data_IF_941896806384
#
_entry.id   IF_941896806384
#
_cell.length_a   1.000
_cell.length_b   1.000
_cell.length_c   1.000
_cell.angle_alpha   90.00
_cell.angle_beta   90.00
_cell.angle_gamma   90.00
#
_symmetry.space_group_name_H-M   'P 1'
#
loop_
_entity.id
_entity.type
_entity.pdbx_description
1 polymer ?
#
# COMPACT_ATOMS: atom_id res chain seq x y z
N UNK A 1 23.64 51.61 -39.43
CA UNK A 1 23.48 50.98 -38.54
C UNK A 1 23.84 51.52 -37.17
N UNK A 2 23.09 51.74 -35.90
CA UNK A 2 23.29 51.80 -34.99
C UNK A 2 23.94 51.38 -33.88
N UNK A 3 25.37 51.60 -33.81
CA UNK A 3 25.90 50.67 -32.59
C UNK A 3 25.81 50.45 -31.24
N UNK A 4 24.71 51.53 -30.81
CA UNK A 4 23.99 51.69 -30.17
C UNK A 4 22.67 50.69 -29.66
N UNK A 5 22.16 50.69 -30.86
CA UNK A 5 20.51 50.21 -30.65
C UNK A 5 21.00 48.75 -30.91
N UNK A 6 22.37 47.95 -31.74
CA UNK A 6 22.44 46.84 -31.65
C UNK A 6 22.74 45.94 -30.25
N UNK A 7 23.59 46.85 -29.61
CA UNK A 7 23.82 47.00 -27.94
C UNK A 7 23.08 46.82 -27.06
N UNK A 8 22.12 46.73 -27.44
CA UNK A 8 20.75 47.29 -26.72
C UNK A 8 20.08 46.54 -26.61
N UNK A 9 19.63 45.47 -27.92
CA UNK A 9 18.85 44.32 -28.52
C UNK A 9 19.77 43.14 -27.89
N UNK A 10 21.29 43.06 -28.00
CA UNK A 10 22.14 41.83 -27.31
C UNK A 10 22.11 41.98 -25.79
N UNK A 11 21.80 43.00 -25.44
CA UNK A 11 21.73 43.12 -23.63
C UNK A 11 20.29 42.42 -23.39
N UNK A 12 19.48 42.99 -23.79
CA UNK A 12 18.05 42.50 -23.79
C UNK A 12 17.65 40.81 -23.76
N UNK A 13 18.29 40.57 -25.16
CA UNK A 13 18.24 39.36 -25.42
C UNK A 13 19.13 37.88 -24.34
N UNK A 14 20.44 38.43 -23.61
CA UNK A 14 20.89 38.01 -22.85
C UNK A 14 20.03 38.44 -21.48
N UNK A 15 19.56 39.35 -21.26
CA UNK A 15 19.06 39.03 -20.26
C UNK A 15 17.98 37.88 -20.28
N UNK A 16 16.66 38.03 -20.94
CA UNK A 16 15.79 37.11 -21.25
C UNK A 16 16.38 35.87 -21.72
N UNK A 17 17.67 35.25 -22.14
CA UNK A 17 18.26 34.36 -21.95
C UNK A 17 18.51 33.76 -20.61
N UNK A 18 19.07 34.48 -19.47
CA UNK A 18 19.71 34.36 -17.78
C UNK A 18 18.13 34.55 -17.36
N UNK A 19 16.92 34.99 -17.71
CA UNK A 19 15.63 34.26 -17.31
C UNK A 19 14.85 32.86 -17.64
N UNK A 20 14.98 32.92 -18.83
CA UNK A 20 15.03 31.52 -19.62
C UNK A 20 15.19 30.28 -18.70
N UNK A 21 16.97 30.66 -18.33
CA UNK A 21 17.65 29.94 -17.96
C UNK A 21 17.46 29.40 -16.15
N UNK A 22 17.01 30.35 -15.61
CA UNK A 22 16.56 30.36 -13.97
C UNK A 22 15.31 30.10 -13.90
N UNK A 23 14.26 30.25 -14.89
CA UNK A 23 13.34 29.54 -15.00
C UNK A 23 13.19 27.78 -15.43
N UNK A 24 14.14 27.35 -16.13
CA UNK A 24 14.07 26.26 -16.43
C UNK A 24 15.12 25.07 -15.15
N UNK A 25 16.31 25.83 -14.35
CA UNK A 25 16.33 25.81 -13.01
C UNK A 25 15.47 25.41 -12.31
N UNK A 26 14.42 25.90 -11.64
CA UNK A 26 13.47 26.72 -11.01
C UNK A 26 12.46 25.01 -11.10
N UNK A 27 12.42 25.22 -12.31
CA UNK A 27 11.66 24.18 -12.98
C UNK A 27 12.13 22.47 -12.50
N UNK A 28 13.13 22.83 -12.83
CA UNK A 28 14.00 21.46 -12.71
C UNK A 28 13.98 21.20 -11.19
N UNK A 29 14.12 21.61 -10.62
CA UNK A 29 14.69 21.72 -8.78
C UNK A 29 12.97 21.28 -8.04
N UNK A 30 11.75 22.01 -8.63
CA UNK A 30 10.36 21.48 -8.70
C UNK A 30 10.35 20.21 -9.39
N UNK A 31 10.97 19.64 -10.63
CA UNK A 31 10.43 18.43 -10.94
C UNK A 31 11.32 17.31 -9.79
N UNK A 32 12.21 17.42 -9.39
CA UNK A 32 13.34 16.74 -8.75
C UNK A 32 12.34 16.66 -7.51
N UNK A 33 11.71 17.70 -7.07
CA UNK A 33 10.87 17.70 -5.67
C UNK A 33 9.48 16.90 -5.69
N UNK A 34 9.28 16.73 -6.81
CA UNK A 34 8.19 15.83 -7.14
C UNK A 34 8.63 14.49 -7.28
N UNK A 35 9.57 14.45 -8.01
CA UNK A 35 9.62 13.22 -8.14
C UNK A 35 10.51 12.29 -6.85
N UNK A 36 10.87 13.06 -5.91
CA UNK A 36 11.17 12.66 -4.91
C UNK A 36 10.17 12.05 -3.93
N UNK A 37 8.94 12.87 -3.77
CA UNK A 37 7.67 12.81 -3.03
C UNK A 37 7.10 11.62 -4.00
N UNK A 38 6.57 11.67 -5.30
CA UNK A 38 6.22 9.99 -5.73
C UNK A 38 7.01 8.84 -5.47
N UNK A 39 8.65 9.09 -5.36
CA UNK A 39 8.71 7.86 -4.58
C UNK A 39 8.80 7.62 -3.03
N UNK A 40 8.64 8.34 -2.28
CA UNK A 40 8.47 8.11 -0.86
C UNK A 40 6.85 7.80 -0.46
N UNK A 41 5.45 8.09 -1.50
CA UNK A 41 4.27 7.52 -1.67
C UNK A 41 4.74 6.58 -1.92
N UNK A 42 5.23 5.92 -3.14
CA UNK A 42 5.34 4.24 -3.69
C UNK A 42 5.82 4.00 -2.87
N UNK A 43 6.78 4.10 -1.81
CA UNK A 43 7.28 3.19 -1.21
C UNK A 43 6.56 3.11 0.33
N UNK A 44 5.62 4.31 0.46
CA UNK A 44 4.79 3.84 1.77
C UNK A 44 3.59 3.38 1.32
N UNK A 45 3.32 3.45 -0.22
CA UNK A 45 2.31 2.76 -0.33
C UNK A 45 2.64 0.32 -0.56
N UNK A 46 3.64 1.35 -0.75
CA UNK A 46 4.19 -0.56 -0.97
C UNK A 46 4.42 -1.34 0.58
N UNK A 47 4.45 -0.45 1.56
CA UNK A 47 4.73 -0.74 3.11
C UNK A 47 2.95 -0.91 3.45
N UNK A 48 2.48 -0.42 2.91
CA UNK A 48 0.60 -0.82 3.68
C UNK A 48 0.52 -1.68 2.52
N UNK A 49 0.59 -2.18 1.56
CA UNK A 49 0.23 -3.26 0.96
C UNK A 49 0.88 -4.93 1.61
N UNK A 50 2.29 -4.68 1.99
CA UNK A 50 2.60 -5.57 2.98
C UNK A 50 2.16 -5.47 4.29
N UNK A 51 1.95 -4.76 4.78
CA UNK A 51 1.30 -4.91 6.23
C UNK A 51 -0.01 -5.16 5.91
N UNK A 52 -0.85 -4.63 5.02
CA UNK A 52 -2.05 -5.77 4.80
C UNK A 52 -2.17 -6.88 4.73
N UNK A 53 -1.27 -7.08 3.64
CA UNK A 53 -0.89 -8.61 2.93
C UNK A 53 -0.48 -9.55 4.55
N UNK A 54 0.15 -9.55 5.27
CA UNK A 54 0.56 -9.52 6.37
C UNK A 54 -0.93 -10.17 7.47
N UNK A 55 -1.76 -8.61 7.71
CA UNK A 55 -3.01 -8.95 8.24
C UNK A 55 -3.88 -9.85 7.69
N UNK A 56 -4.02 -10.06 6.50
CA UNK A 56 -5.11 -11.02 5.76
C UNK A 56 -4.48 -12.76 5.97
N UNK A 57 -3.00 -12.44 5.63
CA UNK A 57 -2.74 -13.70 6.35
C UNK A 57 -3.47 -14.17 7.76
N UNK A 58 -2.74 -13.83 8.81
CA UNK A 58 -2.75 -13.35 10.21
C UNK A 58 -4.44 -13.84 10.27
N UNK A 59 -5.27 -13.17 9.96
CA UNK A 59 -6.97 -13.20 9.98
C UNK A 59 -7.26 -14.89 9.47
N UNK A 60 -6.85 -14.98 8.32
CA UNK A 60 -7.08 -16.19 7.47
C UNK A 60 -6.45 -17.55 8.60
N UNK A 61 -5.11 -17.16 8.87
CA UNK A 61 -4.75 -18.20 9.85
C UNK A 61 -5.56 -18.84 11.05
N UNK A 62 -6.16 -17.67 11.85
CA UNK A 62 -6.93 -17.31 13.01
C UNK A 62 -8.16 -17.72 12.26
N UNK A 63 -8.71 -17.34 11.53
CA UNK A 63 -10.13 -17.87 10.95
C UNK A 63 -10.34 -19.69 10.45
N UNK A 64 -9.29 -20.36 9.85
CA UNK A 64 -8.65 -21.61 9.91
C UNK A 64 -8.90 -22.03 11.02
N UNK A 65 -8.45 -21.52 12.22
CA UNK A 65 -8.13 -22.27 13.29
C UNK A 65 -9.30 -22.01 14.19
N UNK A 66 -10.01 -21.43 14.27
CA UNK A 66 -11.78 -21.20 14.81
C UNK A 66 -12.47 -22.11 14.11
N UNK A 67 -12.53 -22.30 12.89
CA UNK A 67 -13.41 -22.95 12.35
C UNK A 67 -12.97 -24.72 12.69
N UNK A 68 -11.69 -25.20 12.58
CA UNK A 68 -11.15 -26.29 12.65
C UNK A 68 -11.76 -26.43 14.53
N UNK A 69 -11.85 -25.76 15.71
CA UNK A 69 -12.14 -25.83 16.76
C UNK A 69 -13.55 -26.06 16.89
N UNK A 70 -14.25 -25.45 15.85
CA UNK A 70 -16.28 -25.70 15.73
C UNK A 70 -16.15 -26.83 15.51
N UNK A 71 -15.71 -27.07 13.79
CA UNK A 71 -15.62 -28.40 13.68
C UNK A 71 -15.34 -29.86 15.03
N UNK A 72 -14.43 -29.14 15.32
CA UNK A 72 -13.73 -30.41 16.76
C UNK A 72 -15.14 -30.42 17.44
N UNK A 73 -15.32 -29.39 18.24
CA UNK A 73 -16.68 -29.08 19.26
C UNK A 73 -18.09 -29.70 18.13
N UNK A 74 -18.58 -29.56 17.60
CA UNK A 74 -19.40 -30.59 16.49
C UNK A 74 -19.11 -32.23 17.16
N UNK A 75 -18.10 -32.23 16.36
CA UNK A 75 -17.85 -33.91 16.38
C UNK A 75 -17.57 -34.49 17.79
N UNK A 76 -17.14 -34.27 18.70
CA UNK A 76 -17.51 -34.36 19.80
C UNK A 76 -18.90 -34.37 20.45
N UNK A 77 -19.48 -33.49 20.03
CA UNK A 77 -21.21 -33.50 20.39
C UNK A 77 -22.05 -34.42 19.80
N UNK A 78 -21.31 -34.65 18.59
CA UNK A 78 -22.52 -35.61 18.18
C UNK A 78 -21.83 -37.68 18.96
N UNK A 79 -20.48 -37.52 18.79
CA UNK A 79 -20.09 -38.73 20.34
C UNK A 79 -20.37 -38.61 20.94
N UNK A 80 -20.68 -37.87 22.04
CA UNK A 80 -21.57 -37.59 23.27
C UNK A 80 -23.16 -38.00 22.92
N UNK A 81 -23.70 -37.64 22.09
CA UNK A 81 -25.03 -37.97 21.81
C UNK A 81 -25.26 -39.57 21.26
N UNK A 82 -24.26 -40.18 20.53
CA UNK A 82 -24.39 -41.39 20.18
C UNK A 82 -23.76 -42.48 21.32
N UNK A 83 -23.29 -42.21 22.61
CA UNK A 83 -23.22 -42.34 23.89
C UNK A 83 -23.93 -42.55 24.54
N UNK A 84 -24.85 -41.79 24.51
CA UNK A 84 -25.87 -41.19 25.14
C UNK A 84 -26.91 -42.88 24.85
N UNK A 85 -27.29 -42.06 23.13
CA UNK A 85 -27.79 -43.27 22.77
C UNK A 85 -27.64 -44.84 22.65
N UNK A 86 -26.48 -44.64 22.55
CA UNK A 86 -25.97 -46.40 23.01
C UNK A 86 -26.28 -46.76 24.74
N UNK A 87 -26.21 -45.92 25.27
CA UNK A 87 -26.66 -45.63 26.71
C UNK A 87 -27.95 -46.27 27.08
N UNK A 88 -28.35 -45.50 26.88
CA UNK A 88 -30.01 -45.73 26.37
C UNK A 88 -30.64 -47.03 26.25
N UNK A 89 -30.19 -47.59 24.80
CA UNK A 89 -30.62 -48.50 24.23
C UNK A 89 -29.83 -49.62 25.15
N UNK A 90 -28.85 -49.72 25.97
CA UNK A 90 -28.14 -50.53 26.66
C UNK A 90 -29.60 -50.66 28.11
N UNK A 91 -29.76 -49.48 28.48
CA UNK A 91 -30.90 -49.47 29.53
C UNK A 91 -31.84 -49.74 29.33
N UNK A 92 -32.56 -49.99 28.32
CA UNK A 92 -33.87 -50.70 27.80
C UNK A 92 -33.82 -51.81 27.50
N UNK A 93 -33.09 -52.53 27.63
CA UNK A 93 -32.70 -53.92 27.35
C UNK A 93 -32.54 -54.44 29.35
#
# INVERSE_FOLDING_TARGET
MNPLADRRRLLALLRRQAVIRRQIELLRVERNRVDQQCREIEQALQEQREQLRFAHRKHDKYEGAVQQLLRGQRLEQVRREEREAEEMNGVSR
#
